data_IF_077183560217
#
_entry.id   IF_077183560217
#
_cell.length_a   1.000
_cell.length_b   1.000
_cell.length_c   1.000
_cell.angle_alpha   90.00
_cell.angle_beta   90.00
_cell.angle_gamma   90.00
#
_symmetry.space_group_name_H-M   'P 1'
#
loop_
_entity.id
_entity.type
_entity.pdbx_description
1 polymer ?
#
# COMPACT_ATOMS: atom_id res chain seq x y z
N UNK A 1 -6.55 -21.53 6.81
CA UNK A 1 -6.87 -20.04 7.52
C UNK A 1 -8.32 -19.62 6.54
N UNK A 2 -9.67 -19.63 7.12
CA UNK A 2 -10.66 -19.14 6.19
C UNK A 2 -10.60 -17.96 5.39
N UNK A 3 -10.76 -18.36 4.80
CA UNK A 3 -10.86 -17.14 3.22
C UNK A 3 -11.66 -16.24 3.30
N UNK A 4 -12.86 -16.74 3.94
CA UNK A 4 -13.79 -15.42 4.53
C UNK A 4 -13.18 -14.61 5.57
N UNK A 5 -12.76 -15.31 6.41
CA UNK A 5 -12.17 -14.32 7.66
C UNK A 5 -11.33 -13.32 7.00
N UNK A 6 -9.81 -13.80 5.96
CA UNK A 6 -8.59 -12.84 6.07
C UNK A 6 -9.56 -11.65 4.75
N UNK A 7 -10.25 -11.98 3.97
CA UNK A 7 -11.01 -11.22 3.03
C UNK A 7 -11.72 -9.87 4.28
N UNK A 8 -12.29 -10.78 5.31
CA UNK A 8 -13.71 -10.06 6.11
C UNK A 8 -12.22 -8.72 6.72
N UNK A 9 -11.09 -9.23 7.04
CA UNK A 9 -10.13 -8.71 8.00
C UNK A 9 -9.22 -7.77 7.03
N UNK A 10 -8.93 -7.93 5.97
CA UNK A 10 -8.18 -7.24 4.92
C UNK A 10 -8.57 -5.74 4.51
N UNK A 11 -10.27 -6.05 4.25
CA UNK A 11 -11.32 -5.14 3.73
C UNK A 11 -11.74 -4.32 5.13
N UNK A 12 -12.04 -5.05 5.77
CA UNK A 12 -12.17 -3.85 7.45
C UNK A 12 -10.87 -2.71 7.88
N UNK A 13 -9.67 -3.18 7.75
CA UNK A 13 -8.37 -2.56 8.04
C UNK A 13 -8.38 -1.60 6.25
N UNK A 14 -9.08 -1.79 5.25
CA UNK A 14 -8.37 -1.36 4.34
C UNK A 14 -9.84 0.18 4.63
N UNK A 15 -11.30 -0.23 4.52
CA UNK A 15 -12.37 0.97 4.77
C UNK A 15 -11.75 1.94 6.28
N UNK A 16 -11.13 1.13 7.53
CA UNK A 16 -10.92 2.32 8.29
C UNK A 16 -9.30 2.76 7.79
N UNK A 17 -8.67 2.81 7.04
CA UNK A 17 -7.54 3.21 6.32
C UNK A 17 -8.29 4.78 5.81
N UNK A 18 -9.11 4.11 5.01
CA UNK A 18 -10.43 4.92 3.60
C UNK A 18 -10.67 6.27 4.51
N UNK A 19 -11.35 5.56 5.71
CA UNK A 19 -12.18 6.55 6.73
C UNK A 19 -11.09 7.77 7.46
N UNK A 20 -10.58 7.00 7.97
CA UNK A 20 -9.20 7.62 8.58
C UNK A 20 -8.62 8.62 7.81
N UNK A 21 -8.47 8.25 6.30
CA UNK A 21 -7.22 9.24 4.77
C UNK A 21 -8.65 9.96 5.04
N UNK A 22 -10.10 9.99 4.92
CA UNK A 22 -11.35 11.20 4.57
C UNK A 22 -10.91 12.03 6.02
N UNK A 23 -11.22 11.64 6.87
CA UNK A 23 -10.80 12.91 8.31
C UNK A 23 -9.80 13.53 8.11
N UNK A 24 -8.92 13.06 7.94
CA UNK A 24 -7.43 14.00 7.77
C UNK A 24 -7.60 14.79 6.67
N UNK A 25 -8.04 14.69 5.44
CA UNK A 25 -8.40 15.33 4.13
C UNK A 25 -9.62 16.57 4.71
N UNK A 26 -10.24 16.34 5.24
CA UNK A 26 -11.48 17.03 6.00
C UNK A 26 -10.79 18.19 7.00
N UNK A 27 -9.82 17.42 7.89
CA UNK A 27 -9.14 18.50 9.15
C UNK A 27 -8.25 19.57 8.19
N UNK A 28 -7.44 18.91 7.10
CA UNK A 28 -6.71 19.77 6.12
C UNK A 28 -7.29 20.91 5.50
N UNK A 29 -9.03 20.64 5.07
CA UNK A 29 -9.59 21.72 4.19
C UNK A 29 -10.50 22.66 5.46
N UNK A 30 -10.66 22.06 6.27
CA UNK A 30 -11.33 22.84 7.57
C UNK A 30 -9.86 24.40 7.86
N UNK A 31 -9.00 23.81 8.77
CA UNK A 31 -7.80 24.71 8.91
C UNK A 31 -7.21 24.96 7.98
N UNK A 32 -7.00 24.78 6.97
CA UNK A 32 -6.02 25.32 5.41
C UNK A 32 -6.97 25.68 4.45
N UNK A 33 -8.34 25.39 4.27
CA UNK A 33 -8.87 25.24 3.60
C UNK A 33 -8.69 25.47 2.03
N UNK A 34 -9.03 26.12 1.05
CA UNK A 34 -8.51 25.44 -0.33
C UNK A 34 -7.43 27.08 -0.99
N UNK A 35 -6.23 26.74 -1.50
CA UNK A 35 -5.42 27.57 -1.82
C UNK A 35 -4.00 26.71 -1.83
N UNK A 36 -3.23 27.77 -2.32
CA UNK A 36 -1.95 27.17 -3.17
C UNK A 36 -1.26 25.92 -2.03
N UNK A 37 -1.15 25.98 -0.96
CA UNK A 37 0.21 25.74 0.13
C UNK A 37 -1.06 24.27 -0.12
N UNK A 38 -2.10 24.23 0.30
CA UNK A 38 -2.94 23.04 0.28
C UNK A 38 -2.52 22.04 -0.95
N UNK A 39 -2.98 22.94 -2.17
CA UNK A 39 -2.58 21.95 -3.33
C UNK A 39 -0.86 21.86 -3.24
N UNK A 40 0.08 22.25 -3.00
CA UNK A 40 1.32 22.03 -3.60
C UNK A 40 1.70 20.84 -2.21
N UNK A 41 1.13 21.07 -0.96
CA UNK A 41 1.25 20.07 0.04
C UNK A 41 0.40 18.43 -0.74
N UNK A 42 -0.59 18.70 -1.24
CA UNK A 42 -1.65 17.32 -2.09
C UNK A 42 -0.61 16.74 -3.22
N UNK A 43 0.21 17.94 -4.23
CA UNK A 43 1.21 17.44 -5.25
C UNK A 43 2.14 16.32 -4.66
N UNK A 44 2.88 17.09 -3.31
CA UNK A 44 4.11 16.72 -2.85
C UNK A 44 3.60 15.47 -2.32
N UNK A 45 2.53 15.43 -1.40
CA UNK A 45 2.26 13.78 -0.99
C UNK A 45 1.73 12.91 -2.32
N UNK A 46 1.22 13.52 -3.20
CA UNK A 46 1.08 12.44 -4.28
C UNK A 46 1.85 11.40 -4.98
N UNK A 47 3.33 12.25 -5.09
CA UNK A 47 4.72 11.55 -5.47
C UNK A 47 5.29 10.24 -4.87
N UNK A 48 5.21 10.61 -3.36
CA UNK A 48 5.80 9.10 -2.77
C UNK A 48 4.45 8.39 -2.84
N UNK A 49 3.32 8.37 -2.72
CA UNK A 49 2.44 7.80 -3.01
C UNK A 49 2.02 6.70 -4.79
N UNK A 50 2.72 7.24 -5.44
CA UNK A 50 2.26 6.40 -6.98
C UNK A 50 3.82 6.25 -6.91
N UNK A 51 5.14 6.17 -6.18
CA UNK A 51 6.02 5.29 -5.73
C UNK A 51 5.58 4.09 -5.13
N UNK A 52 5.20 3.48 -4.15
CA UNK A 52 4.66 3.39 -3.42
C UNK A 52 3.68 2.23 -3.94
N UNK A 53 2.97 2.59 -4.71
CA UNK A 53 1.39 2.03 -5.32
C UNK A 53 2.48 1.30 -6.43
N UNK A 54 3.17 1.79 -7.48
CA UNK A 54 3.80 1.24 -8.25
C UNK A 54 4.96 0.29 -7.85
N UNK A 55 5.77 0.27 -6.91
CA UNK A 55 6.72 -0.60 -6.45
C UNK A 55 6.48 -1.43 -5.51
N UNK A 56 5.40 -1.10 -4.28
CA UNK A 56 4.68 -1.89 -3.20
C UNK A 56 3.68 -2.98 -3.32
N UNK A 57 2.81 -2.22 -3.84
CA UNK A 57 1.38 -2.42 -4.10
C UNK A 57 1.06 -2.96 -5.25
N UNK A 58 1.73 -2.68 -6.27
CA UNK A 58 2.02 -2.96 -8.00
C UNK A 58 2.35 -3.87 -8.68
N UNK A 59 2.79 -4.25 -9.33
CA UNK A 59 3.58 -5.00 -10.16
C UNK A 59 4.74 -5.60 -10.03
N UNK A 60 5.21 -5.14 -8.54
CA UNK A 60 6.46 -5.74 -8.28
C UNK A 60 6.43 -6.68 -7.17
N UNK A 61 5.33 -6.55 -6.57
CA UNK A 61 4.57 -7.67 -5.05
C UNK A 61 3.95 -8.69 -6.48
N UNK A 62 3.23 -8.56 -7.51
CA UNK A 62 2.24 -9.65 -8.47
C UNK A 62 3.23 -10.32 -9.15
N UNK A 63 4.71 -9.59 -9.49
CA UNK A 63 5.98 -10.42 -10.00
C UNK A 63 6.49 -11.44 -9.23
N UNK A 64 7.13 -10.39 -8.03
CA UNK A 64 8.16 -11.03 -7.04
C UNK A 64 7.79 -12.26 -6.49
N UNK A 65 6.21 -11.90 -5.86
CA UNK A 65 6.06 -12.99 -4.75
C UNK A 65 5.86 -14.53 -5.37
N UNK A 66 5.14 -14.56 -6.71
CA UNK A 66 5.42 -16.02 -6.91
C UNK A 66 6.74 -16.50 -7.13
N UNK A 67 7.56 -15.89 -8.02
CA UNK A 67 9.19 -15.83 -8.44
C UNK A 67 9.59 -16.47 -7.12
N UNK A 68 9.86 -15.29 -5.90
CA UNK A 68 10.08 -15.87 -4.33
C UNK A 68 9.58 -17.21 -3.70
N UNK A 69 8.52 -17.48 -4.28
CA UNK A 69 7.72 -18.84 -4.07
C UNK A 69 8.15 -19.64 -5.01
N UNK A 70 8.41 -19.89 -5.53
CA UNK A 70 9.00 -21.02 -7.00
C UNK A 70 10.57 -21.07 -6.54
N UNK A 71 11.25 -20.49 -6.00
CA UNK A 71 12.59 -20.43 -6.28
C UNK A 71 12.80 -21.38 -4.51
N UNK A 72 11.64 -20.87 -3.86
CA UNK A 72 11.48 -21.16 -2.18
C UNK A 72 11.23 -22.97 -2.64
N UNK A 73 10.34 -22.95 -3.55
CA UNK A 73 9.61 -24.27 -3.81
C UNK A 73 10.93 -25.59 -4.02
N UNK A 74 11.85 -24.83 -5.23
CA UNK A 74 12.76 -25.54 -6.27
C UNK A 74 14.36 -25.35 -5.54
N UNK A 75 14.36 -24.47 -5.14
CA UNK A 75 15.70 -24.49 -4.09
C UNK A 75 16.10 -24.37 -2.68
N UNK A 76 15.24 -24.08 -1.87
CA UNK A 76 14.77 -24.48 -0.39
C UNK A 76 14.86 -22.65 0.12
N UNK A 77 15.12 -22.95 1.52
CA UNK A 77 14.56 -21.44 1.90
C UNK A 77 16.11 -20.60 2.00
N UNK A 78 17.37 -21.59 2.34
CA UNK A 78 18.38 -20.62 1.98
C UNK A 78 18.74 -19.89 0.64
N UNK A 79 18.40 -20.73 -0.86
CA UNK A 79 18.08 -19.69 -1.76
C UNK A 79 17.35 -18.59 -2.08
N UNK A 80 16.05 -18.85 -1.35
CA UNK A 80 15.39 -17.87 -0.83
C UNK A 80 15.70 -16.42 -0.66
N UNK A 81 16.08 -16.65 0.55
CA UNK A 81 16.59 -15.54 1.59
C UNK A 81 17.80 -14.25 0.14
N UNK A 82 18.49 -15.07 -0.15
CA UNK A 82 19.50 -14.55 -0.94
C UNK A 82 18.77 -13.88 -1.99
N UNK A 83 17.34 -13.91 -2.09
CA UNK A 83 16.86 -12.47 -3.09
C UNK A 83 15.87 -11.38 -1.94
N UNK A 84 16.44 -10.95 -0.93
CA UNK A 84 15.66 -10.37 -0.07
C UNK A 84 16.80 -9.95 0.68
#
# INVERSE_FOLDING_TARGET
MNLIKALAQTSSMTLLSRILGYIRDAVIAHSFGAGGLTDAFFVAFRIPNLLRRLFAEGAFSQAFVPLLADVKAQHGDESAKSLI
#
